data_IF_168405991006
#
_entry.id   IF_168405991006
#
_cell.length_a   1.000
_cell.length_b   1.000
_cell.length_c   1.000
_cell.angle_alpha   90.00
_cell.angle_beta   90.00
_cell.angle_gamma   90.00
#
_symmetry.space_group_name_H-M   'P 1'
#
loop_
_entity.id
_entity.type
_entity.pdbx_description
1 polymer ?
#
# COMPACT_ATOMS: atom_id res chain seq x y z
N UNK A 1 9.71 -11.03 -12.37
CA UNK A 1 9.80 -9.78 -12.21
C UNK A 1 9.38 -9.40 -11.11
N UNK A 2 9.97 -8.59 -9.80
CA UNK A 2 9.56 -8.19 -8.82
C UNK A 2 9.34 -6.79 -9.03
N UNK A 3 7.69 -6.44 -8.43
CA UNK A 3 7.44 -5.25 -8.39
C UNK A 3 7.95 -3.91 -8.14
N UNK A 4 9.21 -4.32 -7.88
CA UNK A 4 10.10 -3.26 -7.04
C UNK A 4 10.40 -2.15 -7.80
N UNK A 5 10.88 -2.54 -9.29
CA UNK A 5 11.00 -1.90 -10.43
C UNK A 5 10.41 -1.71 -11.57
N UNK A 6 9.23 -1.62 -11.43
CA UNK A 6 8.07 -2.06 -12.47
C UNK A 6 8.49 -0.75 -13.49
N UNK A 7 8.92 -0.21 -14.62
CA UNK A 7 9.57 0.91 -15.58
C UNK A 7 8.14 1.86 -15.84
N UNK A 8 7.23 1.65 -15.74
CA UNK A 8 5.42 2.04 -15.64
C UNK A 8 5.13 2.26 -14.63
N UNK A 9 5.55 2.56 -13.27
CA UNK A 9 5.70 3.25 -11.94
C UNK A 9 6.50 4.36 -12.05
N UNK A 10 5.83 5.78 -12.18
CA UNK A 10 6.45 6.56 -11.27
C UNK A 10 7.11 6.61 -10.31
N UNK A 11 8.23 7.71 -10.09
CA UNK A 11 9.43 7.22 -9.52
C UNK A 11 9.01 7.07 -7.72
N UNK A 12 8.25 7.94 -7.53
CA UNK A 12 7.90 8.11 -6.53
C UNK A 12 7.01 6.58 -5.51
N UNK A 13 6.18 5.89 -6.43
CA UNK A 13 5.83 4.61 -6.27
C UNK A 13 6.26 3.24 -6.38
N UNK A 14 7.80 3.71 -7.00
CA UNK A 14 8.96 2.61 -7.07
C UNK A 14 9.38 2.56 -5.89
N UNK A 15 9.50 4.01 -5.75
CA UNK A 15 10.95 4.33 -4.14
C UNK A 15 10.10 3.87 -3.38
N UNK A 16 9.04 4.21 -2.76
CA UNK A 16 8.10 3.82 -1.91
C UNK A 16 7.94 2.12 -1.48
N UNK A 17 7.36 1.10 -3.30
CA UNK A 17 7.72 0.51 -3.15
C UNK A 17 8.89 -0.91 -3.07
N UNK A 18 10.13 0.05 -3.05
CA UNK A 18 11.30 -0.71 -2.54
C UNK A 18 11.69 -0.48 -0.99
N UNK A 19 11.02 1.19 -0.70
CA UNK A 19 11.56 1.07 0.50
C UNK A 19 10.51 0.31 1.76
N UNK A 20 9.13 -0.21 1.16
CA UNK A 20 8.55 -1.54 1.78
C UNK A 20 8.71 -2.81 1.53
N UNK A 21 9.20 -2.94 0.44
CA UNK A 21 9.99 -4.08 -0.22
C UNK A 21 11.56 -4.78 1.16
N UNK A 22 11.95 -3.79 1.61
CA UNK A 22 13.09 -3.87 2.15
C UNK A 22 13.45 -3.65 3.55
N UNK A 23 12.08 -3.53 3.96
CA UNK A 23 11.32 -3.27 5.65
C UNK A 23 12.04 -2.20 5.96
N UNK A 24 12.87 -1.15 5.34
CA UNK A 24 13.33 0.60 5.92
C UNK A 24 12.06 1.54 6.10
N UNK A 25 10.75 1.12 5.67
CA UNK A 25 9.62 2.30 6.10
C UNK A 25 9.55 2.81 7.18
N UNK A 26 9.46 4.31 8.00
CA UNK A 26 9.74 4.49 8.96
C UNK A 26 8.61 4.30 10.17
N UNK A 27 8.26 3.15 10.11
CA UNK A 27 7.45 3.42 10.82
C UNK A 27 7.56 2.80 12.39
N UNK A 28 6.83 2.45 13.71
CA UNK A 28 7.15 2.81 14.97
C UNK A 28 8.42 1.69 15.42
N UNK A 29 8.13 0.89 14.77
CA UNK A 29 9.47 -0.28 15.35
C UNK A 29 10.65 -0.31 14.75
N UNK A 30 11.00 0.60 13.05
CA UNK A 30 11.73 0.84 12.39
C UNK A 30 13.12 1.72 13.49
N UNK A 31 11.71 3.06 13.81
CA UNK A 31 11.81 3.92 14.52
C UNK A 31 12.48 4.03 15.81
N UNK A 32 11.46 3.21 16.79
CA UNK A 32 11.89 2.84 18.27
C UNK A 32 13.39 1.78 17.93
N UNK A 33 13.32 0.91 17.58
CA UNK A 33 14.99 0.47 17.26
C UNK A 33 15.92 1.20 17.00
N UNK A 34 16.15 2.22 16.47
CA UNK A 34 16.35 3.33 16.40
C UNK A 34 16.77 4.55 17.36
N UNK A 35 16.15 4.34 18.66
CA UNK A 35 15.48 5.59 20.01
C UNK A 35 15.30 6.62 19.29
N UNK A 36 13.78 6.71 18.54
CA UNK A 36 13.28 7.87 17.84
C UNK A 36 12.22 7.97 18.39
N UNK A 37 11.44 6.88 19.12
CA UNK A 37 10.60 7.19 19.45
C UNK A 37 10.27 6.25 20.33
N UNK A 38 9.37 6.17 21.52
CA UNK A 38 9.26 5.50 22.73
C UNK A 38 8.25 3.96 22.46
N UNK A 39 6.70 4.59 22.12
CA UNK A 39 6.28 3.22 22.02
C UNK A 39 6.46 2.91 20.48
N UNK A 40 6.72 1.31 20.36
CA UNK A 40 7.02 0.44 18.75
C UNK A 40 5.39 0.53 18.15
N UNK A 41 4.32 1.01 19.42
CA UNK A 41 2.63 0.24 18.78
C UNK A 41 2.14 1.36 17.60
N UNK A 42 1.43 0.50 17.19
CA UNK A 42 0.41 0.97 15.92
C UNK A 42 0.13 2.51 16.64
N UNK A 43 0.00 3.33 15.60
CA UNK A 43 -1.01 4.89 16.18
C UNK A 43 -2.34 5.39 15.98
N UNK A 44 -3.12 3.71 15.63
CA UNK A 44 -3.95 3.51 15.12
C UNK A 44 -5.17 3.84 16.16
N UNK A 45 -6.15 4.18 17.15
CA UNK A 45 -6.91 3.62 17.89
C UNK A 45 -7.40 2.26 18.39
N UNK A 46 -7.06 1.79 19.47
CA UNK A 46 -7.35 -0.03 19.60
C UNK A 46 -6.47 -1.03 19.17
N UNK A 47 -5.45 -0.83 18.53
CA UNK A 47 -4.96 -1.22 17.56
C UNK A 47 -4.14 -2.15 18.23
N UNK A 48 -3.26 -1.55 19.23
CA UNK A 48 -2.31 -1.79 20.29
C UNK A 48 -0.98 -2.78 19.75
N UNK A 49 -1.28 -3.14 18.63
CA UNK A 49 0.14 -4.12 18.07
C UNK A 49 1.19 -3.45 17.99
N UNK A 50 2.47 -3.57 18.04
CA UNK A 50 3.82 -3.03 17.28
C UNK A 50 3.56 -2.73 15.40
N UNK A 51 4.04 -1.73 15.41
CA UNK A 51 3.44 -1.11 13.97
C UNK A 51 5.27 -1.30 13.12
N UNK A 52 4.75 -2.98 12.12
CA UNK A 52 5.74 -2.99 11.27
C UNK A 52 5.40 -2.72 9.65
N UNK A 53 6.27 -2.67 8.88
CA UNK A 53 5.45 -2.56 7.41
C UNK A 53 4.32 -3.42 7.40
N UNK A 54 4.49 -4.55 7.50
CA UNK A 54 3.14 -6.17 7.40
C UNK A 54 2.48 -5.75 7.72
N UNK A 55 2.53 -5.25 9.22
CA UNK A 55 1.39 -4.62 10.11
C UNK A 55 0.45 -3.90 9.13
N UNK A 56 1.41 -2.39 8.90
CA UNK A 56 0.83 -1.43 8.45
C UNK A 56 0.09 -1.96 7.05
N UNK A 57 0.22 -2.39 6.31
CA UNK A 57 0.14 -2.76 4.75
C UNK A 57 -0.88 -3.84 4.79
N UNK A 58 -1.07 -5.16 6.12
CA UNK A 58 -1.39 -6.26 5.74
C UNK A 58 -2.64 -6.62 7.44
N UNK A 59 -1.65 -6.50 8.23
CA UNK A 59 -2.38 -7.11 9.41
C UNK A 59 -3.46 -6.49 10.43
N UNK A 60 -2.96 -5.29 10.41
CA UNK A 60 -3.48 -3.85 11.18
C UNK A 60 -5.59 -3.81 10.45
N UNK A 61 -6.06 -3.54 11.53
CA UNK A 61 -7.46 -3.93 11.30
C UNK A 61 -8.10 -2.56 10.46
N UNK A 62 -7.13 -1.56 10.17
CA UNK A 62 -7.42 -0.19 9.07
C UNK A 62 -6.78 -0.40 7.86
N UNK A 63 -6.02 -1.89 7.82
CA UNK A 63 -5.80 -2.07 6.67
C UNK A 63 -6.90 -3.55 6.28
N UNK A 64 -7.34 -4.48 6.69
CA UNK A 64 -8.05 -5.24 6.88
C UNK A 64 -9.67 -4.77 6.54
N UNK A 65 -10.05 -3.33 6.99
CA UNK A 65 -11.10 -2.51 6.63
C UNK A 65 -11.07 -2.01 4.95
N UNK A 66 -9.62 -1.45 4.81
CA UNK A 66 -9.24 -1.27 3.66
C UNK A 66 -9.47 -1.80 2.40
N UNK A 67 -9.25 -3.16 2.56
CA UNK A 67 -9.26 -4.73 1.70
C UNK A 67 -10.80 -5.04 1.49
N UNK A 68 -11.02 -4.93 2.46
CA UNK A 68 -12.94 -5.77 2.43
C UNK A 68 -13.56 -4.61 1.94
N UNK A 69 -13.62 -2.85 2.65
CA UNK A 69 -13.84 -1.98 1.26
C UNK A 69 -13.57 -1.84 -0.19
N UNK A 70 -12.01 -2.45 -0.14
CA UNK A 70 -11.69 -2.35 -1.41
C UNK A 70 -12.37 -3.78 -2.57
N UNK A 71 -13.06 -4.58 -2.24
CA UNK A 71 -13.91 -6.07 -2.45
C UNK A 71 -15.69 -5.37 -2.82
N UNK A 72 -15.77 -4.62 -1.67
CA UNK A 72 -17.12 -3.72 -2.14
C UNK A 72 -17.28 -2.53 -3.39
N UNK A 73 -15.93 -2.04 -3.15
CA UNK A 73 -15.52 -0.65 -4.29
C UNK A 73 -15.00 -1.62 -5.12
N UNK A 74 -15.24 -1.97 -6.29
CA UNK A 74 -14.14 -2.73 -7.06
C UNK A 74 -12.81 -1.78 -7.62
N UNK A 75 -12.04 -2.25 -6.89
CA UNK A 75 -10.65 -2.08 -7.31
C UNK A 75 -10.91 -2.22 -8.90
N UNK A 76 -11.12 -1.39 -10.29
CA UNK A 76 -11.10 -2.16 -11.70
C UNK A 76 -9.90 -3.07 -12.03
N UNK A 77 -8.98 -2.89 -11.22
CA UNK A 77 -7.88 -3.55 -11.63
C UNK A 77 -7.15 -4.53 -10.92
N UNK A 78 -7.41 -4.98 -10.33
CA UNK A 78 -7.19 -6.53 -9.56
C UNK A 78 -7.86 -7.57 -10.27
N UNK A 79 -7.46 -8.26 -11.19
CA UNK A 79 -8.07 -9.24 -12.09
C UNK A 79 -9.02 -10.03 -11.08
N UNK A 80 -10.34 -10.16 -11.78
CA UNK A 80 -11.49 -11.54 -11.20
C UNK A 80 -10.32 -12.82 -10.90
N UNK A 81 -10.64 -13.05 -9.74
CA UNK A 81 -10.54 -14.41 -9.24
C UNK A 81 -8.63 -14.26 -8.60
N UNK A 82 -7.84 -13.03 -8.58
CA UNK A 82 -6.92 -13.10 -7.78
C UNK A 82 -7.09 -12.80 -6.29
N UNK A 83 -6.76 -13.94 -5.27
CA UNK A 83 -6.41 -13.74 -3.88
C UNK A 83 -5.31 -12.70 -3.51
N UNK A 84 -5.92 -11.68 -3.06
CA UNK A 84 -4.93 -10.94 -2.25
C UNK A 84 -4.40 -11.31 -1.41
N UNK A 85 -2.88 -11.45 -1.38
CA UNK A 85 -2.19 -11.66 -0.32
C UNK A 85 -0.97 -10.62 0.40
N UNK A 86 -0.56 -11.44 1.89
CA UNK A 86 0.49 -10.32 2.25
C UNK A 86 1.56 -10.01 0.75
N UNK A 87 2.36 -11.57 0.58
CA UNK A 87 2.92 -11.41 -0.32
C UNK A 87 2.98 -10.68 -1.88
N UNK A 88 1.45 -10.69 -2.29
CA UNK A 88 1.52 -10.12 -3.44
C UNK A 88 1.32 -8.53 -2.95
N UNK A 89 0.89 -8.18 -1.58
CA UNK A 89 0.91 -6.43 -1.56
C UNK A 89 2.45 -6.12 -0.69
N UNK A 90 3.23 -6.96 -0.03
CA UNK A 90 4.52 -6.35 0.02
C UNK A 90 5.39 -6.54 -0.96
N UNK A 91 5.45 -7.64 -1.80
CA UNK A 91 6.71 -7.84 -2.47
C UNK A 91 5.95 -8.07 -3.72
N UNK A 92 4.99 -7.91 -4.44
CA UNK A 92 4.44 -8.49 -5.30
C UNK A 92 5.03 -9.54 -6.13
N UNK A 93 4.61 -10.93 -4.76
CA UNK A 93 5.37 -11.96 -5.56
C UNK A 93 3.50 -13.02 -5.54
N UNK A 94 3.36 -13.88 -6.03
CA UNK A 94 2.38 -14.59 -6.52
C UNK A 94 1.33 -14.67 -7.69
N UNK A 95 1.64 -13.47 -8.55
CA UNK A 95 0.91 -13.29 -9.28
C UNK A 95 0.54 -14.43 -10.29
N UNK A 96 -0.72 -15.03 -10.61
CA UNK A 96 -0.96 -15.64 -11.05
C UNK A 96 0.09 -15.35 -12.66
N UNK A 97 0.09 -16.77 -13.83
CA UNK A 97 0.57 -16.65 -14.78
C UNK A 97 -0.95 -15.94 -15.99
N UNK A 98 -1.62 -16.02 -15.97
CA UNK A 98 -3.05 -15.72 -16.70
C UNK A 98 -3.10 -14.17 -16.28
N UNK A 99 -2.79 -13.51 -15.05
CA UNK A 99 -2.57 -11.96 -14.63
C UNK A 99 -1.54 -10.87 -15.58
N UNK A 100 -0.30 -11.47 -15.64
CA UNK A 100 0.80 -11.08 -16.45
C UNK A 100 0.20 -9.95 -17.60
N UNK A 101 -0.59 -10.24 -18.57
CA UNK A 101 -1.12 -9.28 -19.43
C UNK A 101 -1.55 -7.82 -18.79
N UNK A 102 -2.16 -8.22 -17.63
CA UNK A 102 -2.34 -6.63 -17.35
C UNK A 102 -1.46 -6.16 -15.63
N UNK A 103 -0.22 -7.06 -16.09
CA UNK A 103 0.90 -6.69 -14.70
C UNK A 103 1.23 -4.95 -13.97
N UNK A 104 1.19 -4.65 -15.38
CA UNK A 104 1.18 -2.73 -15.01
C UNK A 104 0.24 -2.22 -14.23
N UNK A 105 -1.18 -2.65 -14.87
CA UNK A 105 -1.99 -2.05 -13.84
C UNK A 105 -2.18 -2.58 -12.21
N UNK A 106 -2.03 -3.71 -12.30
CA UNK A 106 -1.67 -4.40 -10.90
C UNK A 106 -0.91 -4.22 -9.78
N UNK A 107 0.54 -3.83 -10.79
CA UNK A 107 1.32 -3.13 -10.04
C UNK A 107 1.56 -1.68 -9.34
N UNK A 108 0.72 -1.01 -10.49
CA UNK A 108 -0.04 0.43 -10.06
C UNK A 108 -0.60 0.45 -9.56
N UNK A 109 -1.77 -0.68 -9.59
CA UNK A 109 -2.64 -0.79 -7.79
C UNK A 109 -2.30 -0.96 -6.44
N UNK A 110 -1.20 -1.57 -6.71
CA UNK A 110 -0.42 -2.36 -5.31
C UNK A 110 0.24 -1.29 -4.86
N UNK A 111 0.88 -0.34 -5.35
CA UNK A 111 1.74 0.55 -5.06
C UNK A 111 1.17 1.94 -4.93
N UNK A 112 0.23 2.04 -5.75
CA UNK A 112 -1.06 3.43 -5.46
C UNK A 112 -1.43 3.17 -3.72
N UNK A 113 -1.95 1.76 -3.69
CA UNK A 113 -2.37 1.26 -2.53
C UNK A 113 -1.55 1.26 -1.04
N UNK A 114 -0.34 1.28 -1.42
CA UNK A 114 1.02 1.20 -0.83
C UNK A 114 0.80 2.93 -0.71
N UNK A 115 0.92 4.04 -1.11
CA UNK A 115 1.02 5.18 -0.96
C UNK A 115 0.13 5.49 -0.31
N UNK A 116 -1.27 5.07 -0.96
CA UNK A 116 -2.24 5.94 0.16
C UNK A 116 -2.27 5.57 1.95
N UNK A 117 -2.09 4.00 1.93
CA UNK A 117 -2.27 3.76 3.13
C UNK A 117 -1.16 4.08 4.34
N UNK A 118 0.06 4.56 3.65
CA UNK A 118 1.67 5.40 4.14
C UNK A 118 0.94 6.52 4.37
N UNK A 119 0.77 7.22 3.08
CA UNK A 119 -0.19 9.15 3.20
C UNK A 119 -1.21 9.13 4.64
N UNK A 120 -2.19 8.25 4.86
CA UNK A 120 -3.16 7.92 5.24
C UNK A 120 -2.34 7.71 7.06
N UNK A 121 -1.56 7.02 7.28
CA UNK A 121 -1.05 6.79 8.63
C UNK A 121 -0.11 8.22 8.84
N UNK A 122 0.51 8.70 7.96
CA UNK A 122 1.57 10.04 7.86
C UNK A 122 0.72 11.39 8.36
N UNK A 123 -1.01 11.25 7.46
CA UNK A 123 -2.10 12.33 8.36
C UNK A 123 -2.37 11.92 9.82
N UNK A 124 -2.77 11.04 10.29
CA UNK A 124 -2.96 10.37 11.53
C UNK A 124 -1.63 10.58 12.73
N UNK A 125 -0.31 10.45 12.06
CA UNK A 125 0.68 10.72 13.17
C UNK A 125 0.89 11.85 13.18
N UNK A 126 1.35 12.86 12.12
CA UNK A 126 1.52 14.18 11.89
C UNK A 126 0.52 15.19 12.46
N UNK A 127 -0.72 15.01 11.91
CA UNK A 127 -1.80 15.74 11.99
C UNK A 127 -3.17 15.49 12.64
N UNK A 128 -2.97 13.82 13.47
CA UNK A 128 -3.79 13.98 14.20
C UNK A 128 -5.54 13.29 13.43
N UNK A 129 -5.17 13.21 11.80
CA UNK A 129 -6.29 13.30 11.12
C UNK A 129 -6.69 11.33 11.16
N UNK A 130 -7.56 11.14 11.31
CA UNK A 130 -8.03 9.50 10.68
C UNK A 130 -8.84 9.78 9.45
N UNK A 131 -7.96 9.05 8.33
CA UNK A 131 -8.74 9.15 6.71
C UNK A 131 -9.49 7.65 7.00
N UNK A 132 -10.86 7.68 6.89
CA UNK A 132 -11.51 6.75 6.95
C UNK A 132 -11.04 5.80 5.49
N UNK A 133 -10.96 4.06 5.80
CA UNK A 133 -10.81 3.21 4.78
C UNK A 133 -11.67 3.17 3.14
N UNK A 134 -12.44 3.81 2.94
CA UNK A 134 -13.29 4.29 1.45
C UNK A 134 -12.66 5.41 1.25
N UNK A 135 -12.40 6.56 1.88
CA UNK A 135 -11.19 7.49 1.29
C UNK A 135 -10.00 7.13 1.42
N UNK A 136 -9.31 6.26 1.37
CA UNK A 136 -7.57 5.75 1.63
C UNK A 136 -8.18 5.25 0.25
N UNK A 137 -8.84 4.18 0.14
CA UNK A 137 -9.17 3.24 -1.32
C UNK A 137 -9.27 4.83 -2.66
N UNK A 138 -10.10 5.94 -2.48
CA UNK A 138 -10.33 6.43 -3.29
C UNK A 138 -9.49 7.16 -3.96
N UNK A 139 -8.48 7.88 -2.78
CA UNK A 139 -7.35 8.24 -2.53
C UNK A 139 -6.08 7.29 -4.04
N UNK A 140 -5.94 5.76 -3.29
CA UNK A 140 -5.41 4.93 -4.45
C UNK A 140 -5.74 4.85 -5.95
N UNK A 141 -7.26 4.63 -6.28
CA UNK A 141 -7.96 4.96 -6.87
C UNK A 141 -7.55 6.42 -8.18
N UNK A 142 -7.54 7.41 -7.24
CA UNK A 142 -7.07 8.87 -7.96
C UNK A 142 -5.62 8.64 -8.53
N UNK A 143 -4.62 7.97 -8.11
CA UNK A 143 -3.58 8.01 -7.97
C UNK A 143 -3.06 6.65 -9.80
N UNK A 144 -3.96 6.04 -9.69
CA UNK A 144 -4.08 4.84 -10.50
C UNK A 144 -5.06 5.69 -11.50
N UNK A 145 -5.58 6.63 -11.46
CA UNK A 145 -5.82 7.35 -12.81
C UNK A 145 -5.18 8.49 -13.51
N UNK A 146 -4.66 9.10 -12.81
CA UNK A 146 -3.05 10.09 -12.70
C UNK A 146 -2.31 9.40 -13.74
N UNK A 147 -1.62 7.95 -12.77
CA UNK A 147 -0.42 7.72 -13.86
C UNK A 147 -1.19 6.94 -15.59
N UNK A 148 -2.24 6.65 -15.11
CA UNK A 148 -2.44 5.94 -16.40
C UNK A 148 -2.88 7.12 -17.63
N UNK A 149 -3.29 8.10 -17.26
CA UNK A 149 -3.66 9.73 -17.92
C UNK A 149 -2.01 10.25 -18.42
N UNK A 150 -1.39 10.08 -16.97
CA UNK A 150 0.38 10.43 -17.96
C UNK A 150 1.00 9.75 -18.79
N UNK A 151 0.59 8.40 -18.79
CA UNK A 151 1.27 7.04 -19.30
C UNK A 151 0.50 7.06 -20.76
N UNK A 152 -0.13 7.60 -21.27
CA UNK A 152 -0.77 8.15 -22.55
C UNK A 152 -0.42 9.23 -23.05
N UNK A 153 0.74 9.40 -23.36
CA UNK A 153 1.45 10.24 -24.79
C UNK A 153 1.59 9.13 -25.39
N UNK A 154 1.60 9.53 -27.18
CA UNK A 154 1.52 8.87 -28.27
C UNK A 154 2.44 7.22 -28.40
#
# INVERSE_FOLDING_TARGET
MRNVDHPALPNRLRDLSWIVAHEVLPVRSVMHSRGLIQPATCPRPGCGAPESVRHLLWECSAAVDQWATAGSLQFPYLPAGEVLTAQLMLYGVGLSPSAKKDSTRIWLTLAATKDATWTSRNLLVGRHMQIPPVAVIRMAAATVREAVAAGGGP
#
